data_IF_519236786168
#
_entry.id   IF_519236786168
#
_cell.length_a   1.000
_cell.length_b   1.000
_cell.length_c   1.000
_cell.angle_alpha   90.00
_cell.angle_beta   90.00
_cell.angle_gamma   90.00
#
_symmetry.space_group_name_H-M   'P 1'
#
loop_
_entity.id
_entity.type
_entity.pdbx_description
1 polymer ?
#
# COMPACT_ATOMS: atom_id res chain seq x y z
N UNK A 1 -14.47 -9.37 -17.54
CA UNK A 1 -13.51 -9.75 -15.90
C UNK A 1 -11.90 -9.10 -16.21
N UNK A 2 -11.72 -7.98 -16.51
CA UNK A 2 -10.33 -7.17 -16.65
C UNK A 2 -9.86 -7.08 -15.32
N UNK A 3 -9.28 -8.47 -14.67
CA UNK A 3 -9.35 -7.80 -13.19
C UNK A 3 -7.45 -7.64 -13.49
N UNK A 4 -7.29 -6.18 -13.53
CA UNK A 4 -5.46 -6.26 -13.09
C UNK A 4 -4.94 -5.58 -12.14
N UNK A 5 -5.22 -6.45 -10.50
CA UNK A 5 -4.89 -6.06 -9.21
C UNK A 5 -3.58 -5.72 -9.15
N UNK A 6 -2.44 -6.72 -9.94
CA UNK A 6 -1.22 -5.71 -9.97
C UNK A 6 -1.02 -4.63 -10.78
N UNK A 7 -1.89 -4.04 -11.81
CA UNK A 7 -1.64 -3.04 -12.19
C UNK A 7 -2.03 -1.81 -10.79
N UNK A 8 -3.15 -2.10 -10.56
CA UNK A 8 -3.35 -0.75 -9.60
C UNK A 8 -2.96 -0.72 -8.25
N UNK A 9 -2.16 -1.82 -8.02
CA UNK A 9 -1.40 -1.83 -6.82
C UNK A 9 0.53 -0.97 -7.00
N UNK A 10 0.29 -1.13 -8.91
CA UNK A 10 1.66 -0.29 -8.84
C UNK A 10 1.44 0.63 -9.37
N UNK A 11 -0.02 1.32 -9.87
CA UNK A 11 -0.32 3.06 -9.49
C UNK A 11 -0.63 3.25 -8.37
N UNK A 12 -1.13 2.67 -7.43
CA UNK A 12 -1.07 2.96 -5.91
C UNK A 12 0.14 2.91 -5.58
N UNK A 13 1.43 2.37 -5.48
CA UNK A 13 2.63 2.48 -5.05
C UNK A 13 3.19 3.47 -5.65
N UNK A 14 3.42 3.59 -6.63
CA UNK A 14 4.35 4.78 -7.53
C UNK A 14 3.43 6.30 -6.88
N UNK A 15 1.80 6.39 -6.48
CA UNK A 15 1.66 7.73 -6.21
C UNK A 15 2.08 7.49 -4.41
N UNK A 16 1.59 6.65 -3.83
CA UNK A 16 2.45 6.60 -2.38
C UNK A 16 4.44 7.17 -2.18
N UNK A 17 5.16 6.40 -3.01
CA UNK A 17 6.88 6.85 -3.74
C UNK A 17 6.42 8.60 -3.70
N UNK A 18 5.56 8.77 -4.71
CA UNK A 18 5.78 10.49 -4.92
C UNK A 18 5.38 10.74 -3.62
N UNK A 19 3.94 10.66 -2.81
CA UNK A 19 3.47 11.58 -1.72
C UNK A 19 4.62 11.98 -0.63
N UNK A 20 5.28 10.32 -0.79
CA UNK A 20 6.85 10.42 0.60
C UNK A 20 7.95 11.27 -0.01
N UNK A 21 7.77 11.57 -0.87
CA UNK A 21 9.36 11.90 -2.12
C UNK A 21 10.29 11.11 -1.60
N UNK A 22 10.10 9.94 -2.23
CA UNK A 22 10.94 8.40 -2.71
C UNK A 22 10.90 8.74 -4.49
N UNK A 23 12.13 8.64 -4.90
CA UNK A 23 12.29 8.91 -6.37
C UNK A 23 12.35 7.31 -6.61
N UNK A 24 12.15 6.44 -5.41
CA UNK A 24 12.03 4.92 -6.39
C UNK A 24 11.27 4.24 -5.10
N UNK A 25 10.23 3.34 -6.10
CA UNK A 25 9.27 2.63 -5.47
C UNK A 25 9.96 1.60 -4.39
N UNK A 26 10.27 1.76 -3.71
CA UNK A 26 10.63 0.61 -2.72
C UNK A 26 9.20 -0.38 -2.11
N UNK A 27 9.71 -1.68 -1.19
CA UNK A 27 8.43 -2.40 -1.16
C UNK A 27 7.57 -1.69 -0.14
N UNK A 28 7.96 -0.87 0.77
CA UNK A 28 7.07 -0.14 1.75
C UNK A 28 5.84 0.83 0.77
N UNK A 29 6.24 1.04 -0.57
CA UNK A 29 5.49 1.85 -1.43
C UNK A 29 3.92 0.72 -1.68
N UNK A 30 4.90 -0.34 -2.01
CA UNK A 30 4.03 -1.77 -2.95
C UNK A 30 3.40 -2.03 -1.66
N UNK A 31 3.60 -2.57 -0.28
CA UNK A 31 2.65 -2.99 0.75
C UNK A 31 1.88 -1.88 0.38
N UNK A 32 2.32 -1.08 0.93
CA UNK A 32 0.84 0.34 1.01
C UNK A 32 0.19 0.77 -0.15
N UNK A 33 0.24 0.52 -1.53
CA UNK A 33 -0.36 0.56 -2.50
C UNK A 33 -1.31 -1.02 -2.50
N UNK A 34 -0.74 -2.37 -1.65
CA UNK A 34 -1.84 -3.19 -1.90
C UNK A 34 -2.77 -3.25 -0.74
N UNK A 35 -2.25 -2.70 0.01
CA UNK A 35 -3.37 -2.24 1.50
C UNK A 35 -4.58 -1.42 1.18
N UNK A 36 -4.26 -0.09 0.36
CA UNK A 36 -5.22 0.86 -0.71
C UNK A 36 -6.07 0.05 -1.12
N UNK A 37 -6.04 -1.13 -1.61
CA UNK A 37 -6.47 -2.14 -2.59
C UNK A 37 -7.69 -2.28 -2.04
N UNK A 38 -9.08 -1.33 -1.47
CA UNK A 38 -10.15 -1.65 -1.48
C UNK A 38 -10.78 -3.47 -1.55
N UNK A 39 -10.90 -4.65 -0.94
CA UNK A 39 -11.46 -5.31 -0.86
C UNK A 39 -10.22 -6.20 -1.66
N UNK A 40 -9.00 -6.03 -1.86
CA UNK A 40 -8.11 -6.67 -2.45
C UNK A 40 -7.74 -7.92 -1.39
N UNK A 41 -6.79 -9.10 -1.45
CA UNK A 41 -6.68 -10.08 -1.03
C UNK A 41 -5.32 -9.20 0.50
N UNK A 42 -5.16 -8.49 0.23
CA UNK A 42 -3.96 -8.12 1.38
C UNK A 42 -4.91 -7.32 2.61
N UNK A 43 -6.03 -6.32 2.12
CA UNK A 43 -6.48 -5.42 2.60
C UNK A 43 -7.29 -6.25 3.37
N UNK A 44 -8.30 -7.52 2.78
CA UNK A 44 -8.92 -8.35 3.37
C UNK A 44 -7.93 -9.49 4.27
N UNK A 45 -6.83 -10.07 4.46
CA UNK A 45 -6.15 -10.33 5.30
C UNK A 45 -6.19 -9.84 6.76
N UNK A 46 -5.93 -8.42 6.53
CA UNK A 46 -5.27 -7.90 8.00
C UNK A 46 -6.54 -7.52 8.32
N UNK A 47 -8.04 -7.53 7.83
CA UNK A 47 -9.22 -7.13 8.78
C UNK A 47 -9.60 -8.80 9.56
N UNK A 48 -8.97 -9.83 8.63
CA UNK A 48 -9.54 -11.47 9.45
C UNK A 48 -8.45 -11.15 10.18
N UNK A 49 -7.48 -10.55 10.88
CA UNK A 49 -6.27 -10.10 11.58
C UNK A 49 -7.42 -9.32 13.02
N UNK A 50 -8.14 -8.30 12.90
CA UNK A 50 -8.57 -7.50 13.28
C UNK A 50 -7.98 -5.96 13.18
N UNK A 51 -6.85 -6.08 12.26
CA UNK A 51 -6.41 -5.20 11.73
C UNK A 51 -6.76 -4.13 10.96
N UNK A 52 -7.54 -2.28 11.08
CA UNK A 52 -7.63 -1.80 9.98
C UNK A 52 -6.11 -1.40 9.08
N UNK A 53 -6.37 -1.79 8.27
CA UNK A 53 -5.39 -1.07 7.07
C UNK A 53 -4.95 0.45 7.24
N UNK A 54 -5.44 1.12 7.31
CA UNK A 54 -4.92 2.43 7.99
C UNK A 54 -4.26 2.64 8.84
N UNK A 55 -4.54 2.05 9.85
CA UNK A 55 -3.36 1.74 11.21
C UNK A 55 -1.91 1.02 10.69
N UNK A 56 -2.09 0.37 9.67
CA UNK A 56 -0.82 -0.25 8.99
C UNK A 56 -0.19 0.54 8.19
N UNK A 57 -0.76 0.97 7.21
CA UNK A 57 -0.31 1.65 6.46
C UNK A 57 0.60 3.17 6.57
N UNK A 58 -0.19 3.60 8.27
CA UNK A 58 0.59 4.65 8.81
C UNK A 58 1.77 4.28 9.59
N UNK A 59 2.01 3.00 10.11
CA UNK A 59 2.83 2.57 10.71
C UNK A 59 4.28 2.52 10.01
N UNK A 60 3.60 1.69 8.42
CA UNK A 60 4.23 1.57 7.70
C UNK A 60 5.55 3.32 7.12
N UNK A 61 4.37 4.32 7.10
CA UNK A 61 5.11 4.87 6.77
C UNK A 61 5.46 6.12 7.86
N UNK A 62 5.52 5.89 8.64
CA UNK A 62 6.29 6.12 10.34
C UNK A 62 7.72 5.63 10.54
N UNK A 63 7.63 4.50 10.00
CA UNK A 63 9.04 3.75 9.49
C UNK A 63 9.82 3.96 8.53
N UNK A 64 9.04 4.03 6.82
CA UNK A 64 10.02 4.79 6.17
C UNK A 64 11.01 6.07 6.20
N UNK A 65 10.03 6.63 6.88
CA UNK A 65 10.55 8.45 7.03
C UNK A 65 10.56 9.13 5.88
N UNK A 66 10.40 10.60 5.54
CA UNK A 66 10.20 11.12 4.10
C UNK A 66 11.19 11.20 3.82
N UNK A 67 11.66 11.37 2.40
CA UNK A 67 12.88 11.74 1.54
C UNK A 67 12.90 12.95 1.55
#
# INVERSE_FOLDING_TARGET
MTDTPLRDILINARQEAARMNHHFIGVEHLVTGALELRGGIAASLLEQYGYKTDYVIDAIRRHSGKG
#
